data_IF_921135518610
#
_entry.id   IF_921135518610
#
_cell.length_a   1.000
_cell.length_b   1.000
_cell.length_c   1.000
_cell.angle_alpha   90.00
_cell.angle_beta   90.00
_cell.angle_gamma   90.00
#
_symmetry.space_group_name_H-M   'P 1'
#
loop_
_entity.id
_entity.type
_entity.pdbx_description
1 polymer ?
#
# COMPACT_ATOMS: atom_id res chain seq x y z
N UNK A 1 11.07 -22.59 -5.66
CA UNK A 1 11.80 -22.70 -4.73
C UNK A 1 10.60 -22.21 -3.65
N UNK A 2 10.97 -22.39 -2.17
CA UNK A 2 10.25 -21.58 -1.16
C UNK A 2 10.97 -19.84 -1.21
N UNK A 3 9.83 -19.03 -0.61
CA UNK A 3 10.31 -17.67 -0.82
C UNK A 3 11.42 -17.33 0.43
N UNK A 4 12.27 -16.22 0.65
CA UNK A 4 12.88 -15.81 1.77
C UNK A 4 12.02 -15.57 2.80
N UNK A 5 10.62 -14.95 2.69
CA UNK A 5 10.23 -13.89 3.83
C UNK A 5 8.71 -14.44 3.54
N UNK A 6 7.53 -14.35 4.55
CA UNK A 6 6.26 -13.40 3.82
C UNK A 6 6.53 -11.71 4.13
N UNK A 7 5.42 -11.22 3.30
CA UNK A 7 5.28 -9.72 3.90
C UNK A 7 4.01 -9.49 3.18
N UNK A 8 3.49 -8.56 4.11
CA UNK A 8 2.34 -7.98 4.05
C UNK A 8 2.94 -6.21 3.54
N UNK A 9 1.86 -5.54 2.69
CA UNK A 9 1.56 -4.29 2.63
C UNK A 9 0.42 -3.63 2.98
N UNK A 10 0.67 -2.65 3.64
CA UNK A 10 -0.25 -2.08 3.85
C UNK A 10 -0.74 -0.39 4.07
N UNK A 11 -1.35 -0.30 2.74
CA UNK A 11 -1.65 1.03 2.43
C UNK A 11 -2.79 1.84 2.96
N UNK A 12 -2.69 2.75 3.47
CA UNK A 12 -3.48 3.93 3.73
C UNK A 12 -3.56 4.90 3.45
N UNK A 13 -4.36 5.09 2.46
CA UNK A 13 -4.00 6.16 1.11
C UNK A 13 -4.13 7.30 1.85
N UNK A 14 -3.52 8.33 1.18
CA UNK A 14 -3.94 9.90 1.39
C UNK A 14 -3.51 10.57 2.89
N UNK A 15 -2.78 9.86 3.52
CA UNK A 15 -2.49 10.42 4.99
C UNK A 15 -0.99 11.13 5.09
N UNK A 16 -0.96 12.23 5.19
CA UNK A 16 0.57 13.27 5.25
C UNK A 16 0.70 12.74 6.52
N UNK A 17 2.28 12.56 6.42
CA UNK A 17 3.29 12.35 7.34
C UNK A 17 3.10 12.86 8.88
N UNK A 18 2.50 14.44 9.01
CA UNK A 18 1.89 14.82 10.29
C UNK A 18 0.89 14.17 11.18
N UNK A 19 -0.01 13.80 10.34
CA UNK A 19 -1.01 12.73 10.98
C UNK A 19 -0.92 11.50 11.58
N UNK A 20 0.27 10.49 10.97
CA UNK A 20 0.80 9.78 11.08
C UNK A 20 1.11 9.17 12.53
N UNK A 21 2.47 10.83 12.68
CA UNK A 21 3.06 10.96 14.00
C UNK A 21 2.33 11.51 15.25
N UNK A 22 0.66 11.80 14.80
CA UNK A 22 0.19 12.57 15.73
C UNK A 22 -0.72 11.89 16.52
N UNK A 23 -1.59 11.16 15.68
CA UNK A 23 -2.54 10.37 15.68
C UNK A 23 -2.64 8.63 15.73
N UNK A 24 -1.30 8.27 15.46
CA UNK A 24 -1.50 6.59 15.37
C UNK A 24 -0.99 5.86 16.65
N UNK A 25 -1.58 6.13 17.61
CA UNK A 25 -1.04 6.02 19.09
C UNK A 25 -0.27 4.75 19.05
N UNK A 26 -1.38 3.87 18.11
CA UNK A 26 -0.43 2.10 18.41
C UNK A 26 0.60 2.63 17.63
N UNK A 27 0.81 2.32 16.54
CA UNK A 27 1.86 2.27 15.46
C UNK A 27 3.27 3.26 16.16
N UNK A 28 3.01 4.76 16.94
CA UNK A 28 3.64 5.24 17.69
C UNK A 28 4.05 4.35 18.93
N UNK A 29 3.33 3.51 19.74
CA UNK A 29 3.66 2.99 20.60
C UNK A 29 4.49 1.58 20.16
N UNK A 30 4.41 1.10 19.32
CA UNK A 30 5.60 0.08 18.99
C UNK A 30 6.83 0.38 17.82
N UNK A 31 6.80 1.60 17.58
CA UNK A 31 8.15 2.41 16.86
C UNK A 31 8.80 2.94 18.37
N UNK A 32 8.28 3.00 19.64
CA UNK A 32 8.76 3.43 20.61
C UNK A 32 8.84 2.28 21.54
N UNK A 33 8.53 1.63 21.50
CA UNK A 33 8.80 -0.25 21.90
C UNK A 33 10.44 -0.52 21.34
N UNK A 34 10.44 0.20 20.07
CA UNK A 34 11.51 -0.37 19.14
C UNK A 34 10.87 -1.92 18.43
N UNK A 35 9.81 -2.44 18.42
CA UNK A 35 9.55 -3.13 17.66
C UNK A 35 8.80 -2.84 16.41
N UNK A 36 8.45 -1.57 15.78
CA UNK A 36 8.57 -1.00 14.63
C UNK A 36 10.08 -0.08 14.67
N UNK A 37 10.25 -0.03 13.17
CA UNK A 37 11.03 0.98 12.72
C UNK A 37 10.22 1.86 11.87
N UNK A 38 10.38 3.32 11.82
CA UNK A 38 10.05 4.55 11.03
C UNK A 38 10.36 5.07 10.34
N UNK A 39 10.10 6.01 9.76
CA UNK A 39 10.66 6.95 8.24
C UNK A 39 9.74 7.50 7.78
N UNK A 40 10.10 8.80 7.28
CA UNK A 40 9.44 9.44 6.43
C UNK A 40 9.71 9.28 5.03
N UNK A 41 8.79 8.68 4.52
CA UNK A 41 8.73 8.47 2.93
C UNK A 41 7.90 9.59 1.64
N UNK A 42 8.56 9.77 0.67
CA UNK A 42 8.26 10.40 -0.54
C UNK A 42 7.34 10.52 -1.42
N UNK A 43 6.46 10.51 -2.10
CA UNK A 43 5.96 10.02 -3.37
C UNK A 43 6.55 10.33 -4.60
N UNK A 44 5.79 9.60 -5.87
CA UNK A 44 6.43 9.93 -6.89
C UNK A 44 5.24 11.29 -7.29
N UNK A 45 5.93 11.93 -8.25
CA UNK A 45 4.61 13.02 -8.94
C UNK A 45 4.40 12.35 -10.48
N UNK A 46 3.08 12.64 -10.65
CA UNK A 46 2.06 13.42 -9.76
C UNK A 46 1.47 12.46 -8.60
N UNK A 47 1.52 13.09 -7.06
CA UNK A 47 1.46 12.46 -6.54
C UNK A 47 -0.62 12.34 -6.22
N UNK A 48 -0.56 11.34 -7.30
CA UNK A 48 -1.89 11.10 -7.38
C UNK A 48 -2.24 9.64 -7.54
N UNK A 49 -3.14 9.22 -6.96
CA UNK A 49 -3.26 7.42 -6.34
C UNK A 49 -2.70 6.79 -7.20
N UNK A 50 -3.78 6.29 -8.57
CA UNK A 50 -3.50 5.42 -9.74
C UNK A 50 -1.62 5.68 -10.24
N UNK A 51 -1.15 7.03 -10.08
CA UNK A 51 0.54 7.33 -10.41
C UNK A 51 1.46 6.29 -8.93
N UNK A 52 0.84 6.57 -8.12
CA UNK A 52 1.88 6.27 -6.78
C UNK A 52 1.21 4.70 -6.60
N UNK A 53 0.05 4.16 -6.95
CA UNK A 53 -0.29 2.62 -6.90
C UNK A 53 0.19 1.63 -8.02
N UNK A 54 0.95 2.36 -9.22
CA UNK A 54 1.46 2.18 -10.18
C UNK A 54 3.22 1.65 -10.23
N UNK A 55 3.70 3.10 -9.46
CA UNK A 55 5.05 3.14 -8.90
C UNK A 55 4.90 2.18 -7.51
N UNK A 56 4.30 2.12 -6.38
CA UNK A 56 4.70 0.82 -5.80
C UNK A 56 4.84 0.02 -5.84
N UNK A 57 4.11 -0.70 -7.32
CA UNK A 57 4.05 -2.01 -7.26
C UNK A 57 5.84 -2.44 -8.91
N UNK A 58 5.85 -1.28 -9.42
CA UNK A 58 6.55 -1.34 -10.74
C UNK A 58 8.12 -0.79 -10.48
N UNK A 59 8.07 -0.23 -9.14
CA UNK A 59 9.38 0.49 -8.32
C UNK A 59 9.95 1.82 -9.92
N UNK A 60 8.79 2.09 -10.79
CA UNK A 60 9.45 3.44 -12.03
C UNK A 60 8.77 4.32 -11.73
N UNK A 61 8.94 5.32 -12.15
CA UNK A 61 8.08 6.52 -12.41
C UNK A 61 6.75 6.27 -13.35
N UNK A 62 5.89 7.67 -13.19
CA UNK A 62 4.55 7.85 -13.70
C UNK A 62 5.26 7.83 -15.11
N UNK A 63 6.42 8.66 -15.45
CA UNK A 63 6.78 9.13 -16.66
C UNK A 63 7.22 7.17 -17.58
N UNK A 64 7.53 6.47 -16.77
CA UNK A 64 8.08 5.20 -17.07
C UNK A 64 6.75 4.00 -18.05
N UNK A 65 5.81 4.14 -16.36
CA UNK A 65 4.82 3.14 -16.84
C UNK A 65 3.65 3.99 -17.41
N UNK A 66 3.63 5.25 -17.50
CA UNK A 66 2.66 5.61 -18.58
C UNK A 66 1.38 6.11 -17.78
N UNK A 67 1.42 5.54 -16.73
CA UNK A 67 -0.18 5.99 -15.35
C UNK A 67 0.15 7.53 -15.02
N UNK A 68 -0.57 8.19 -15.51
CA UNK A 68 -0.08 9.69 -15.26
C UNK A 68 -1.33 10.02 -15.04
N UNK A 69 -2.54 10.06 -14.18
CA UNK A 69 -3.56 10.52 -13.91
C UNK A 69 -4.27 9.57 -13.18
N UNK A 70 -5.11 9.37 -12.58
CA UNK A 70 -6.53 8.59 -11.82
C UNK A 70 -7.40 8.48 -13.20
N UNK A 71 -7.44 8.63 -13.73
CA UNK A 71 -8.50 8.91 -15.22
C UNK A 71 -7.60 7.74 -16.26
N UNK A 72 -6.39 7.60 -16.35
CA UNK A 72 -5.36 7.36 -17.31
C UNK A 72 -4.92 5.69 -16.81
N UNK A 73 -5.78 4.69 -17.22
CA UNK A 73 -5.59 3.52 -16.69
C UNK A 73 -5.72 2.28 -17.90
N UNK A 74 -4.55 1.37 -17.61
CA UNK A 74 -4.23 0.18 -18.60
C UNK A 74 -3.62 -0.39 -18.04
N UNK A 75 -2.88 -2.08 -18.51
CA UNK A 75 -2.59 -3.06 -17.55
C UNK A 75 -1.13 -2.27 -18.15
N UNK A 76 -0.29 -1.86 -17.10
CA UNK A 76 1.16 -1.27 -16.97
C UNK A 76 2.16 -2.74 -18.11
N UNK A 77 2.95 -2.01 -18.47
CA UNK A 77 4.04 -3.03 -19.04
C UNK A 77 5.10 -3.41 -18.36
N UNK A 78 6.06 -2.42 -17.31
CA UNK A 78 7.03 -2.70 -16.71
C UNK A 78 6.75 -4.01 -15.91
N UNK A 79 8.03 -4.74 -15.37
CA UNK A 79 7.88 -5.54 -14.28
C UNK A 79 7.41 -5.12 -12.77
N UNK A 80 6.40 -5.86 -12.09
CA UNK A 80 5.73 -5.43 -10.72
C UNK A 80 6.05 -6.64 -9.99
N UNK A 81 5.73 -6.00 -8.50
CA UNK A 81 6.27 -7.40 -7.36
C UNK A 81 5.08 -8.66 -8.23
N UNK A 82 4.06 -8.08 -8.56
CA UNK A 82 3.15 -9.21 -8.36
C UNK A 82 3.64 -10.44 -9.30
N UNK A 83 4.03 -10.05 -10.40
CA UNK A 83 4.54 -10.78 -11.58
C UNK A 83 5.66 -11.32 -11.35
N UNK A 84 6.61 -10.58 -10.35
CA UNK A 84 7.97 -11.34 -10.38
C UNK A 84 8.11 -12.43 -8.82
N UNK A 85 6.73 -12.41 -8.23
CA UNK A 85 6.67 -13.22 -6.96
C UNK A 85 6.19 -14.59 -7.51
N UNK A 86 5.19 -14.44 -8.66
CA UNK A 86 4.52 -15.50 -9.48
C UNK A 86 5.65 -16.56 -10.18
N UNK A 87 6.35 -15.60 -10.63
CA UNK A 87 7.00 -16.17 -11.44
C UNK A 87 8.61 -16.85 -10.54
N UNK A 88 8.74 -16.62 -9.54
CA UNK A 88 9.45 -16.92 -8.33
C UNK A 88 8.97 -18.70 -7.74
N UNK A 89 7.44 -18.18 -8.12
CA UNK A 89 6.55 -19.83 -7.18
C UNK A 89 6.05 -19.13 -6.41
N UNK A 90 6.27 -17.98 -5.82
CA UNK A 90 5.42 -17.67 -4.58
C UNK A 90 3.83 -17.23 -4.63
N UNK A 91 3.50 -16.78 -3.87
CA UNK A 91 1.44 -16.46 -4.00
C UNK A 91 1.65 -15.61 -3.28
N UNK A 92 0.25 -14.51 -4.28
CA UNK A 92 0.55 -12.89 -4.22
C UNK A 92 -1.26 -13.24 -3.44
N UNK A 93 -1.58 -12.44 -2.72
CA UNK A 93 -2.67 -11.93 -2.26
C UNK A 93 -3.07 -10.32 -2.42
N UNK A 94 -4.41 -9.44 -2.95
CA UNK A 94 -4.52 -8.21 -3.38
C UNK A 94 -6.01 -8.43 -2.21
N UNK A 95 -5.90 -7.19 -1.74
CA UNK A 95 -7.34 -6.97 -0.73
C UNK A 95 -7.27 -4.91 -0.89
N UNK A 96 -7.33 -4.52 -2.29
CA UNK A 96 -7.46 -3.27 -2.90
C UNK A 96 -8.37 -2.65 -3.32
N UNK A 97 -8.11 -1.45 -4.18
CA UNK A 97 -9.10 -0.89 -5.52
C UNK A 97 -9.00 -2.05 -6.53
N UNK A 98 -9.76 -1.59 -7.37
CA UNK A 98 -9.81 -2.26 -8.27
C UNK A 98 -8.59 -1.83 -9.80
N UNK A 99 -8.12 -0.66 -9.57
CA UNK A 99 -6.91 -0.14 -10.19
C UNK A 99 -6.14 -1.77 -10.40
N UNK A 100 -5.30 -1.81 -9.08
CA UNK A 100 -4.42 -2.70 -9.05
C UNK A 100 -4.90 -4.01 -9.88
N UNK A 101 -6.30 -4.77 -10.07
CA UNK A 101 -6.28 -5.19 -11.17
C UNK A 101 -6.10 -4.87 -12.60
N UNK A 102 -6.39 -3.83 -12.67
CA UNK A 102 -6.66 -2.91 -14.02
C UNK A 102 -5.44 -3.15 -14.34
N UNK A 103 -4.36 -2.33 -13.70
CA UNK A 103 -2.67 -2.05 -14.02
C UNK A 103 -2.10 -3.92 -14.17
N UNK A 104 -2.35 -4.55 -13.38
CA UNK A 104 -1.27 -5.62 -13.08
C UNK A 104 -2.33 -7.24 -13.43
N UNK A 105 -3.15 -7.10 -13.72
CA UNK A 105 -3.68 -8.39 -14.64
C UNK A 105 -4.53 -8.22 -15.83
N UNK A 106 -5.67 -6.99 -15.93
CA UNK A 106 -6.71 -6.72 -16.98
C UNK A 106 -7.21 -5.62 -16.78
N UNK A 107 -7.21 -5.27 -18.28
CA UNK A 107 -8.12 -3.95 -18.61
C UNK A 107 -8.44 -3.97 -19.67
N UNK A 108 -10.21 -3.44 -19.87
CA UNK A 108 -10.80 -2.75 -18.41
C UNK A 108 -10.88 -3.56 -17.53
N UNK A 109 -11.42 -3.17 -16.04
CA UNK A 109 -11.80 -4.30 -14.79
C UNK A 109 -13.68 -4.48 -15.42
N UNK A 110 -13.59 -5.87 -15.20
CA UNK A 110 -14.79 -6.75 -15.38
C UNK A 110 -15.61 -6.48 -13.93
N UNK A 111 -16.63 -6.05 -13.82
CA UNK A 111 -16.96 -5.97 -12.31
C UNK A 111 -17.31 -7.68 -11.88
N UNK A 112 -17.62 -8.29 -12.48
CA UNK A 112 -18.06 -9.53 -11.90
C UNK A 112 -16.80 -10.57 -12.27
N UNK A 113 -16.12 -10.38 -13.56
CA UNK A 113 -15.17 -11.83 -13.14
C UNK A 113 -13.46 -11.34 -12.18
N UNK A 114 -13.43 -9.98 -12.31
CA UNK A 114 -12.61 -9.57 -11.36
C UNK A 114 -12.77 -8.84 -10.07
N UNK A 115 -13.99 -9.18 -9.56
CA UNK A 115 -14.25 -8.48 -8.04
C UNK A 115 -13.80 -9.47 -7.27
N UNK A 116 -13.75 -10.58 -7.57
CA UNK A 116 -13.49 -11.79 -6.35
C UNK A 116 -12.44 -13.13 -7.03
N UNK A 117 -11.59 -13.42 -7.16
CA UNK A 117 -10.95 -14.73 -8.06
C UNK A 117 -9.44 -15.39 -7.33
N UNK A 118 -9.04 -16.85 -7.39
CA UNK A 118 -8.49 -17.65 -7.22
C UNK A 118 -7.58 -17.97 -8.68
N UNK A 119 -6.32 -17.23 -8.62
CA UNK A 119 -5.69 -18.03 -10.31
C UNK A 119 -4.59 -18.21 -9.75
N UNK A 120 -4.35 -19.85 -9.68
CA UNK A 120 -2.44 -20.21 -9.21
C UNK A 120 -1.65 -19.47 -10.14
N UNK A 121 -2.10 -19.14 -11.63
CA UNK A 121 -0.90 -19.08 -12.84
C UNK A 121 -0.70 -17.74 -13.04
N UNK A 122 -1.92 -16.75 -12.53
CA UNK A 122 -1.53 -15.37 -12.95
C UNK A 122 -0.42 -14.62 -11.69
N UNK A 123 -0.75 -12.98 -11.90
CA UNK A 123 0.43 -12.95 -11.23
C UNK A 123 -0.08 -12.12 -10.16
N UNK A 124 -1.63 -12.51 -10.07
CA UNK A 124 -2.43 -12.30 -8.62
C UNK A 124 -3.01 -13.51 -8.61
N UNK A 125 -2.39 -14.29 -7.41
CA UNK A 125 -2.95 -15.47 -7.85
C UNK A 125 -4.47 -15.30 -6.49
N UNK A 126 -4.69 -14.77 -5.46
CA UNK A 126 -6.01 -14.46 -4.47
C UNK A 126 -6.56 -13.19 -4.76
N UNK A 127 -7.14 -12.44 -5.94
CA UNK A 127 -7.92 -11.06 -5.49
C UNK A 127 -8.95 -10.80 -4.95
N UNK A 128 -9.10 -9.91 -4.13
CA UNK A 128 -10.19 -9.21 -3.48
C UNK A 128 -10.31 -7.70 -3.80
N UNK A 129 -11.14 -7.26 -4.76
CA UNK A 129 -11.18 -6.00 -5.08
C UNK A 129 -12.21 -5.57 -4.66
N UNK A 130 -12.10 -3.87 -4.50
CA UNK A 130 -13.04 -3.05 -4.22
C UNK A 130 -12.99 -1.72 -4.89
N UNK A 131 -14.39 -1.30 -5.45
CA UNK A 131 -14.69 -0.25 -6.44
C UNK A 131 -15.38 1.27 -5.41
N UNK A 132 -14.64 2.32 -5.55
CA UNK A 132 -15.98 3.36 -4.98
C UNK A 132 -16.93 4.11 -6.07
N UNK A 133 -17.41 2.92 -6.91
CA UNK A 133 -18.61 3.72 -7.65
C UNK A 133 -19.89 4.35 -6.81
N UNK A 134 -20.04 5.50 -7.45
CA UNK A 134 -20.86 6.45 -6.84
C UNK A 134 -20.35 7.72 -5.75
N UNK A 135 -18.94 7.37 -5.46
CA UNK A 135 -17.85 8.40 -4.51
C UNK A 135 -18.43 9.91 -4.87
N UNK A 136 -18.99 10.56 -4.33
CA UNK A 136 -18.83 11.73 -3.83
C UNK A 136 -18.92 12.36 -2.64
N UNK A 137 -18.57 13.52 -2.60
CA UNK A 137 -18.81 14.43 -1.23
C UNK A 137 -19.92 13.79 -0.05
N UNK A 138 -21.28 13.18 -0.52
CA UNK A 138 -22.30 13.06 0.38
C UNK A 138 -21.96 11.24 0.86
N UNK A 139 -21.62 10.82 0.00
CA UNK A 139 -21.51 8.94 0.12
C UNK A 139 -20.04 9.19 -0.53
N UNK A 140 -19.09 8.23 0.34
CA UNK A 140 -18.16 8.34 0.42
C UNK A 140 -17.95 6.84 -0.40
N UNK A 141 -18.80 5.98 -0.73
CA UNK A 141 -18.87 4.42 -0.98
C UNK A 141 -17.48 3.49 -0.24
N UNK A 142 -16.74 4.00 0.53
CA UNK A 142 -15.89 3.64 0.76
C UNK A 142 -15.79 2.22 1.46
N UNK A 143 -15.31 0.79 1.30
CA UNK A 143 -15.71 -0.42 2.13
C UNK A 143 -15.28 -0.51 3.57
N UNK A 144 -15.73 -1.47 4.29
CA UNK A 144 -15.01 -1.17 6.28
C UNK A 144 -13.68 -1.72 5.80
N UNK A 145 -13.46 -0.82 6.54
CA UNK A 145 -11.64 -1.13 6.95
C UNK A 145 -11.07 -2.65 7.44
N UNK A 146 -12.27 -2.49 8.61
CA UNK A 146 -11.82 -4.07 9.20
C UNK A 146 -12.48 -4.89 8.55
N UNK A 147 -13.28 -5.25 7.37
CA UNK A 147 -13.80 -5.92 6.89
C UNK A 147 -12.75 -6.17 5.70
N UNK A 148 -11.64 -5.28 5.39
CA UNK A 148 -10.61 -5.60 4.45
C UNK A 148 -9.73 -6.22 5.25
N UNK A 149 -8.93 -5.71 6.40
CA UNK A 149 -8.08 -6.31 7.39
C UNK A 149 -8.22 -7.86 7.68
N UNK A 150 -10.39 -8.30 7.79
CA UNK A 150 -10.17 -9.95 7.89
C UNK A 150 -10.02 -10.16 6.39
N UNK A 151 -10.35 -9.73 5.45
CA UNK A 151 -10.19 -10.27 4.40
C UNK A 151 -8.65 -10.51 3.78
N UNK A 152 -7.70 -9.70 4.22
CA UNK A 152 -5.97 -10.08 3.87
C UNK A 152 -5.72 -11.06 4.79
N UNK A 153 -6.18 -11.13 6.35
CA UNK A 153 -5.66 -12.06 7.08
C UNK A 153 -6.51 -13.43 6.84
N UNK A 154 -7.92 -13.42 5.93
CA UNK A 154 -8.12 -14.72 5.80
C UNK A 154 -7.50 -15.27 4.27
N UNK A 155 -6.90 -14.28 3.29
CA UNK A 155 -5.82 -14.54 2.89
C UNK A 155 -4.68 -15.47 3.03
N UNK A 156 -4.12 -14.89 4.21
CA UNK A 156 -3.01 -14.63 4.89
C UNK A 156 -2.92 -16.63 5.34
N UNK A 157 -4.13 -16.58 5.82
CA UNK A 157 -4.56 -17.65 6.60
C UNK A 157 -4.85 -18.65 5.97
N UNK A 158 -5.89 -18.94 4.95
CA UNK A 158 -6.55 -19.80 3.91
C UNK A 158 -5.44 -20.12 3.02
N UNK A 159 -4.67 -19.42 1.88
CA UNK A 159 -3.96 -19.75 1.17
C UNK A 159 -2.65 -19.81 1.48
N UNK A 160 -2.54 -18.87 1.92
CA UNK A 160 -1.09 -18.93 2.64
C UNK A 160 0.10 -18.26 2.08
N UNK A 161 0.04 -16.80 1.26
CA UNK A 161 -0.17 -16.16 0.38
C UNK A 161 1.63 -15.67 1.05
N UNK A 162 2.37 -15.36 -0.18
CA UNK A 162 3.95 -14.88 0.61
C UNK A 162 3.84 -13.68 0.18
N UNK A 163 3.11 -12.64 -0.33
CA UNK A 163 3.35 -11.37 -0.79
C UNK A 163 2.09 -10.96 -0.80
N UNK A 164 1.50 -9.85 0.35
CA UNK A 164 -0.14 -9.24 0.42
C UNK A 164 -0.09 -8.55 0.30
N UNK A 165 -0.92 -7.67 -0.08
CA UNK A 165 -0.89 -6.01 -0.42
C UNK A 165 -2.72 -5.69 0.14
N UNK A 166 -2.67 -4.58 0.92
CA UNK A 166 -4.26 -4.44 1.49
C UNK A 166 -3.99 -2.78 1.03
N UNK A 167 -5.00 -2.33 0.23
CA UNK A 167 -5.54 -1.20 0.59
C UNK A 167 -6.73 -0.36 0.96
N UNK A 168 -6.53 0.47 2.00
CA UNK A 168 -7.73 0.98 2.16
C UNK A 168 -8.29 2.89 1.70
N UNK A 169 -9.07 3.20 1.72
CA UNK A 169 -9.20 4.94 0.59
C UNK A 169 -9.92 5.45 1.69
N UNK A 170 -10.38 4.91 2.48
CA UNK A 170 -10.59 5.80 4.16
C UNK A 170 -10.32 7.06 4.22
N UNK A 171 -9.05 7.28 4.73
CA UNK A 171 -8.53 8.25 5.50
C UNK A 171 -8.01 9.42 3.99
N UNK A 172 -8.15 8.75 3.12
CA UNK A 172 -8.20 9.71 1.77
C UNK A 172 -9.34 10.63 1.49
N UNK A 173 -10.36 9.85 1.77
CA UNK A 173 -11.81 10.17 1.41
C UNK A 173 -12.54 11.29 2.58
N UNK A 174 -11.69 11.33 3.59
CA UNK A 174 -12.26 11.82 4.39
C UNK A 174 -11.31 13.13 4.93
N UNK A 175 -9.96 13.08 4.50
CA UNK A 175 -9.46 14.31 3.73
C UNK A 175 -9.87 15.04 2.90
N UNK A 176 -10.53 14.50 1.61
CA UNK A 176 -11.12 15.04 0.74
C UNK A 176 -12.13 16.06 1.03
N UNK A 177 -12.85 14.67 2.10
CA UNK A 177 -14.12 15.67 2.45
C UNK A 177 -14.22 16.87 3.68
N UNK A 178 -13.41 16.87 4.57
CA UNK A 178 -13.35 17.48 5.58
C UNK A 178 -12.16 18.80 5.89
N UNK A 179 -11.08 17.67 5.13
CA UNK A 179 -9.51 18.48 5.54
C UNK A 179 -8.90 17.79 6.65
N UNK A 180 -7.74 17.86 6.63
CA UNK A 180 -7.00 17.66 7.95
C UNK A 180 -7.04 18.24 8.79
N UNK A 181 -6.92 19.19 9.28
CA UNK A 181 -7.01 19.90 10.68
C UNK A 181 -8.56 19.92 11.07
N UNK A 182 -9.13 19.06 11.84
CA UNK A 182 -10.49 18.40 11.61
C UNK A 182 -11.14 17.31 12.71
N UNK A 183 -11.88 17.25 13.88
CA UNK A 183 -12.28 16.18 14.37
C UNK A 183 -12.25 15.38 13.61
N UNK A 184 -12.93 15.15 12.60
CA UNK A 184 -13.47 13.98 12.33
C UNK A 184 -12.03 13.32 11.32
N UNK A 185 -10.64 14.35 11.34
CA UNK A 185 -9.99 13.36 10.28
C UNK A 185 -9.11 12.64 11.77
N UNK A 186 -8.80 13.82 12.79
CA UNK A 186 -8.41 13.28 14.63
C UNK A 186 -9.21 11.89 15.03
N UNK A 187 -10.59 11.87 14.77
CA UNK A 187 -11.46 10.61 14.80
C UNK A 187 -10.41 9.02 13.98
N UNK A 188 -10.76 9.57 12.61
CA UNK A 188 -10.65 8.97 11.86
C UNK A 188 -9.33 7.91 11.82
N UNK A 189 -8.50 8.45 12.24
CA UNK A 189 -7.08 8.55 11.86
C UNK A 189 -7.22 7.30 13.32
N UNK A 190 -6.99 7.77 14.19
CA UNK A 190 -7.22 7.08 15.77
C UNK A 190 -8.09 5.82 15.00
N UNK A 191 -9.45 5.51 15.20
CA UNK A 191 -10.19 4.53 14.30
C UNK A 191 -9.55 3.74 13.67
N UNK A 192 -8.80 3.86 12.66
CA UNK A 192 -8.03 3.09 11.76
C UNK A 192 -6.67 2.59 12.03
N UNK A 193 -6.06 2.94 13.08
CA UNK A 193 -4.88 3.07 13.42
C UNK A 193 -5.32 1.95 14.82
N UNK A 194 -6.79 1.84 15.51
CA UNK A 194 -7.44 0.95 16.72
C UNK A 194 -7.89 -0.39 15.47
N UNK A 195 -7.95 0.02 14.28
CA UNK A 195 -8.93 -1.01 13.79
C UNK A 195 -7.86 -1.90 13.09
N UNK A 196 -6.81 -1.69 12.46
CA UNK A 196 -4.96 -1.92 12.26
C UNK A 196 -4.97 -2.84 13.55
N UNK A 197 -4.24 -2.31 14.38
CA UNK A 197 -3.96 -3.01 15.71
C UNK A 197 -4.51 -4.69 16.29
N UNK A 198 -5.72 -4.05 16.05
CA UNK A 198 -6.46 -5.74 16.17
C UNK A 198 -5.92 -6.73 15.22
N UNK A 199 -4.94 -6.79 14.24
CA UNK A 199 -4.22 -7.73 12.80
C UNK A 199 -3.22 -7.79 12.98
N UNK A 200 -2.45 -6.77 13.29
CA UNK A 200 -1.23 -6.70 13.40
C UNK A 200 -0.12 -7.87 14.25
N UNK A 201 -0.16 -8.06 15.64
CA UNK A 201 0.00 -9.05 15.97
C UNK A 201 -0.10 -9.97 15.08
N UNK A 202 -1.29 -10.84 14.98
CA UNK A 202 -1.46 -11.74 14.30
C UNK A 202 -1.10 -12.42 12.71
N UNK A 203 -0.56 -11.28 12.25
CA UNK A 203 0.34 -11.26 11.14
C UNK A 203 1.59 -11.38 11.52
N UNK A 204 2.25 -10.85 12.43
CA UNK A 204 3.50 -10.82 12.96
C UNK A 204 3.94 -12.33 13.53
N UNK A 205 2.89 -13.08 14.35
CA UNK A 205 2.96 -14.39 14.92
C UNK A 205 2.97 -15.04 13.82
N UNK A 206 2.36 -14.74 12.98
CA UNK A 206 2.11 -16.07 11.51
C UNK A 206 3.01 -15.95 10.80
N UNK A 207 4.55 -15.02 11.05
CA UNK A 207 5.66 -15.20 10.35
C UNK A 207 5.90 -14.05 9.03
N UNK A 208 4.76 -13.12 8.85
CA UNK A 208 5.04 -11.97 8.05
C UNK A 208 6.00 -11.05 8.59
N UNK A 209 6.44 -10.55 7.63
CA UNK A 209 6.68 -8.71 7.79
C UNK A 209 5.88 -8.01 7.38
N UNK A 210 5.80 -6.66 8.51
CA UNK A 210 4.40 -5.79 7.58
C UNK A 210 5.25 -4.55 7.25
N UNK A 211 4.81 -3.86 6.19
CA UNK A 211 5.11 -2.60 5.99
C UNK A 211 3.62 -1.81 6.04
N UNK A 212 3.91 -0.65 6.95
CA UNK A 212 2.19 -0.11 6.82
C UNK A 212 2.55 1.37 6.32
N UNK A 213 2.06 2.16 5.35
CA UNK A 213 2.70 3.41 4.77
C UNK A 213 1.14 3.99 4.03
N UNK A 214 1.38 4.83 3.22
CA UNK A 214 0.35 5.32 2.37
C UNK A 214 1.17 5.61 1.21
N UNK A 215 0.40 5.74 0.23
CA UNK A 215 0.60 6.21 -0.91
C UNK A 215 1.07 7.49 -1.57
N UNK A 216 0.59 8.58 -1.06
CA UNK A 216 0.40 10.05 -0.99
C UNK A 216 0.36 10.78 0.51
N UNK A 217 0.29 11.89 0.33
CA UNK A 217 -0.37 12.86 1.51
C UNK A 217 -1.78 13.80 1.52
N UNK A 218 -1.98 14.35 1.89
CA UNK A 218 -3.04 15.63 1.24
C UNK A 218 -2.68 17.17 2.35
N UNK A 219 -2.90 18.13 1.75
CA UNK A 219 -3.30 19.44 2.48
C UNK A 219 -4.12 19.66 3.21
N UNK A 220 -3.71 21.02 4.08
CA UNK A 220 -4.98 20.92 4.95
C UNK A 220 -6.53 20.85 4.62
N UNK A 221 -6.78 21.37 3.53
CA UNK A 221 -8.07 21.54 2.47
C UNK A 221 -8.62 20.05 1.61
N UNK A 222 -7.53 19.01 1.91
CA UNK A 222 -7.73 17.79 1.17
C UNK A 222 -7.51 17.41 -0.11
N UNK A 223 -6.33 18.46 -0.62
CA UNK A 223 -6.18 18.51 -2.20
C UNK A 223 -4.29 17.66 -2.51
N UNK A 224 -4.30 17.16 -3.06
CA UNK A 224 -3.03 16.12 -3.60
C UNK A 224 -3.04 16.51 -4.91
N UNK A 225 -1.93 15.87 -5.21
CA UNK A 225 -1.44 15.51 -7.20
C UNK A 225 -0.19 16.81 -7.38
N UNK A 226 0.41 17.44 -6.36
CA UNK A 226 1.66 18.51 -6.51
C UNK A 226 2.74 17.79 -5.77
N UNK A 227 4.09 19.07 -5.42
CA UNK A 227 5.15 18.46 -4.98
C UNK A 227 5.19 18.94 -3.63
N UNK A 228 4.26 20.06 -3.12
CA UNK A 228 4.01 20.07 -1.60
C UNK A 228 4.64 19.31 -0.84
N UNK A 229 5.62 19.35 0.36
CA UNK A 229 5.48 18.62 1.00
C UNK A 229 4.01 17.71 1.83
N UNK A 230 3.27 18.54 2.10
CA UNK A 230 2.13 18.15 2.71
C UNK A 230 1.35 17.05 1.52
N UNK A 231 1.73 17.08 0.62
CA UNK A 231 1.02 15.96 -0.81
C UNK A 231 1.69 15.11 -0.97
N UNK A 232 3.08 14.97 -0.59
CA UNK A 232 4.28 13.70 -1.13
C UNK A 232 4.42 12.77 0.10
N UNK A 233 4.72 13.74 1.61
CA UNK A 233 5.33 13.07 2.51
C UNK A 233 4.37 12.14 3.20
N UNK A 234 5.09 10.90 3.33
CA UNK A 234 4.06 10.09 4.77
C UNK A 234 4.94 9.33 5.25
N UNK A 235 4.24 8.66 5.73
CA UNK A 235 5.26 7.74 6.91
C UNK A 235 4.90 6.39 6.11
N UNK A 236 5.99 5.57 6.57
CA UNK A 236 6.57 4.01 6.30
C UNK A 236 7.30 3.54 7.86
N UNK A 237 6.11 2.37 8.46
CA UNK A 237 6.30 1.67 9.48
C UNK A 237 6.68 0.22 9.15
N UNK A 238 7.65 -0.29 9.64
CA UNK A 238 8.16 -1.27 9.11
C UNK A 238 7.69 -2.56 10.48
N UNK A 239 7.85 -3.19 10.50
CA UNK A 239 7.65 -4.39 11.29
C UNK A 239 8.42 -5.75 10.92
N UNK A 240 10.14 -6.32 11.29
CA UNK A 240 10.49 -7.50 10.60
C UNK A 240 11.95 -6.85 11.30
N UNK A 241 12.88 -8.35 10.72
CA UNK A 241 13.89 -8.48 11.15
C UNK A 241 15.13 -7.50 10.56
N UNK A 242 14.78 -7.07 9.15
CA UNK A 242 15.79 -6.19 8.68
C UNK A 242 16.16 -4.87 9.23
N UNK A 243 17.24 -4.53 8.91
CA UNK A 243 17.61 -2.81 9.04
C UNK A 243 17.13 -1.73 8.03
N UNK A 244 16.58 -0.80 8.61
CA UNK A 244 17.15 0.12 7.10
C UNK A 244 17.84 1.23 8.06
N UNK A 245 17.84 2.56 6.67
CA UNK A 245 18.97 3.29 6.85
C UNK A 245 19.02 3.88 8.79
N UNK A 246 19.29 5.25 8.98
CA UNK A 246 19.46 5.80 10.10
C UNK A 246 17.92 6.80 9.57
N UNK A 247 17.34 7.04 10.75
CA UNK A 247 15.55 7.00 11.14
C UNK A 247 15.02 8.45 10.36
N UNK A 248 16.31 9.46 10.26
CA UNK A 248 16.22 10.88 9.67
C UNK A 248 16.04 10.55 7.86
N UNK A 249 16.11 9.99 7.15
CA UNK A 249 16.53 9.57 5.90
C UNK A 249 15.02 9.58 5.34
N UNK A 250 14.62 10.28 4.87
CA UNK A 250 13.60 10.83 3.46
C UNK A 250 14.17 9.36 2.68
N UNK A 251 12.93 8.57 2.17
CA UNK A 251 13.14 7.44 1.45
C UNK A 251 12.01 7.73 0.45
N UNK A 252 12.42 7.46 -0.53
CA UNK A 252 11.19 7.29 -1.80
C UNK A 252 10.83 6.52 -2.34
N UNK A 253 9.73 6.53 -2.74
CA UNK A 253 8.30 5.77 -3.15
C UNK A 253 9.00 4.48 -4.16
N UNK A 254 9.76 4.71 -5.41
CA UNK A 254 10.34 4.04 -5.94
C UNK A 254 10.83 2.66 -5.47
N UNK A 255 11.77 2.94 -3.86
CA UNK A 255 12.18 1.91 -3.32
C UNK A 255 11.49 0.76 -2.96
N UNK A 256 10.17 1.37 -2.45
CA UNK A 256 9.61 0.00 -2.32
C UNK A 256 9.63 -1.52 -2.95
N UNK A 257 9.19 -1.32 -4.15
CA UNK A 257 9.23 -2.34 -4.59
C UNK A 257 10.35 -3.43 -5.54
N UNK A 258 11.36 -2.23 -5.65
CA UNK A 258 12.72 -3.22 -5.12
C UNK A 258 12.99 -3.89 -4.05
N UNK A 259 12.69 -3.45 -2.83
CA UNK A 259 12.74 -3.82 -1.46
C UNK A 259 12.16 -4.82 -0.76
N UNK A 260 10.76 -5.09 -1.10
CA UNK A 260 10.17 -6.05 -1.43
C UNK A 260 10.20 -7.45 -1.98
N UNK A 261 10.89 -6.86 -3.10
CA UNK A 261 11.26 -8.10 -3.93
C UNK A 261 12.66 -8.95 -2.86
N UNK A 262 13.56 -8.09 -2.86
CA UNK A 262 15.07 -8.04 -2.29
C UNK A 262 14.30 -9.00 -0.86
N UNK A 263 13.84 -8.53 0.24
CA UNK A 263 13.01 -9.32 1.26
C UNK A 263 12.84 -10.58 1.03
N UNK A 264 11.15 -10.75 -0.11
CA UNK A 264 11.23 -12.36 -0.28
C UNK A 264 12.07 -13.10 -1.18
N UNK A 265 13.67 -12.53 -1.15
CA UNK A 265 14.34 -13.24 -1.94
C UNK A 265 14.19 -13.38 -3.57
N UNK A 266 13.53 -12.36 -4.17
CA UNK A 266 13.10 -12.37 -5.83
C UNK A 266 14.28 -11.84 -5.88
N UNK A 267 14.19 -12.05 -7.12
CA UNK A 267 15.24 -11.10 -8.53
C UNK A 267 14.61 -10.07 -8.53
N UNK A 268 15.36 -8.72 -8.16
CA UNK A 268 14.87 -7.35 -8.91
C UNK A 268 15.33 -7.24 -9.85
N UNK A 269 14.26 -6.69 -10.97
CA UNK A 269 13.95 -6.46 -12.71
C UNK A 269 15.05 -5.13 -12.80
N UNK A 270 15.69 -5.16 -13.71
CA UNK A 270 17.23 -4.09 -14.22
C UNK A 270 15.94 -2.65 -13.98
N UNK A 271 14.54 -2.55 -14.40
CA UNK A 271 13.96 -1.28 -14.70
C UNK A 271 13.96 -0.65 -12.80
N UNK A 272 14.04 -1.69 -11.93
CA UNK A 272 13.90 -0.84 -10.51
C UNK A 272 14.90 -0.66 -9.89
N UNK A 273 15.55 0.25 -10.71
CA UNK A 273 16.85 1.33 -10.32
C UNK A 273 16.87 1.72 -8.73
N UNK A 274 16.18 2.01 -8.06
CA UNK A 274 16.03 3.05 -6.61
C UNK A 274 16.34 2.02 -5.62
N UNK A 275 17.70 2.78 -4.40
CA UNK A 275 18.13 1.28 -3.80
C UNK A 275 17.26 1.21 -2.99
N UNK A 276 17.85 -0.41 -2.52
CA UNK A 276 16.70 -1.15 -1.36
C UNK A 276 17.10 -0.57 -0.30
N UNK A 277 16.06 -0.39 0.64
CA UNK A 277 16.05 0.52 2.17
C UNK A 277 16.58 -0.41 3.17
N UNK A 278 15.83 -1.37 3.16
CA UNK A 278 15.84 -2.83 4.47
C UNK A 278 16.41 -4.12 3.47
N UNK A 279 17.77 -4.21 4.82
CA UNK A 279 18.58 -5.74 4.49
C UNK A 279 18.79 -6.35 5.73
#
# INVERSE_FOLDING_TARGET
MALKSKLLLIILDGVPYRNWRRLMGNLEGWAQSGEAQVWKMRSVLPSTSACCYASIHTGVSPQVHGILSNENRFRVTPPDIFSEVSKAGGKTGAVTHSYWSEFFRSYPFDLVEDMEFDEPSGPITHGRFHTMTGYNLKNQMTPSDVDLFATLTMLAKRHGIDYGILHTCTLDSMGHRFGHDCHEMDHACYAMDAMLAAFLPQWRAAGYEVIVTADHGQTDRGHHGGHDDEMQDFALYYFGPAKGPQAETLLDQLQLAPTVLSRLGVAIPETMKAKVFLV
#
